data_IF_184275981352
#
_entry.id   IF_184275981352
#
_cell.length_a   1.000
_cell.length_b   1.000
_cell.length_c   1.000
_cell.angle_alpha   90.00
_cell.angle_beta   90.00
_cell.angle_gamma   90.00
#
_symmetry.space_group_name_H-M   'P 1'
#
loop_
_entity.id
_entity.type
_entity.pdbx_description
1 polymer ?
#
# COMPACT_ATOMS: atom_id res chain seq x y z
N UNK A 1 35.20 -0.47 -12.03
CA UNK A 1 34.34 -1.85 -11.76
C UNK A 1 34.30 -1.80 -9.94
N UNK A 2 33.28 -1.47 -9.59
CA UNK A 2 32.65 -2.52 -8.41
C UNK A 2 33.27 -3.85 -7.87
N UNK A 3 33.84 -4.01 -6.99
CA UNK A 3 34.14 -5.32 -6.42
C UNK A 3 32.84 -6.32 -5.93
N UNK A 4 32.96 -7.17 -6.20
CA UNK A 4 32.04 -8.10 -5.56
C UNK A 4 31.05 -7.68 -4.02
N UNK A 5 32.32 -7.50 -3.19
CA UNK A 5 32.09 -7.59 -1.80
C UNK A 5 31.46 -6.19 -1.54
N UNK A 6 31.71 -4.76 -2.42
CA UNK A 6 31.11 -3.08 -2.11
C UNK A 6 29.53 -4.28 -2.72
N UNK A 7 29.29 -4.57 -4.17
CA UNK A 7 27.97 -4.48 -4.65
C UNK A 7 27.52 -5.92 -3.30
N UNK A 8 27.51 -6.36 -2.27
CA UNK A 8 26.94 -7.31 -1.49
C UNK A 8 27.04 -6.71 -0.05
N UNK A 9 27.89 -5.65 0.44
CA UNK A 9 27.80 -4.57 1.26
C UNK A 9 26.66 -3.76 0.80
N UNK A 10 26.13 -2.83 -0.15
CA UNK A 10 25.91 -2.57 -0.59
C UNK A 10 24.26 -3.04 -0.88
N UNK A 11 24.52 -4.39 -0.94
CA UNK A 11 22.97 -5.01 -1.13
C UNK A 11 22.23 -5.56 0.35
N UNK A 12 23.50 -5.60 1.34
CA UNK A 12 23.32 -5.79 2.51
C UNK A 12 21.94 -4.95 3.57
N UNK A 13 23.14 -3.62 2.93
CA UNK A 13 22.19 -2.38 3.32
C UNK A 13 21.39 -2.19 2.96
N UNK A 14 20.76 -2.42 1.59
CA UNK A 14 19.53 -1.78 0.57
C UNK A 14 18.43 -3.25 1.47
N UNK A 15 18.62 -4.14 2.55
CA UNK A 15 17.34 -5.19 2.89
C UNK A 15 17.00 -4.39 4.22
N UNK A 16 17.27 -3.34 4.37
CA UNK A 16 16.14 -2.78 5.96
C UNK A 16 16.44 -1.56 5.64
N UNK A 17 15.33 -1.27 3.95
CA UNK A 17 14.70 -0.26 4.22
C UNK A 17 13.89 -0.42 5.37
N UNK A 18 13.47 0.92 6.03
CA UNK A 18 12.31 1.12 7.24
C UNK A 18 11.62 2.10 7.07
N UNK A 19 12.73 3.34 6.50
CA UNK A 19 12.12 4.69 6.24
C UNK A 19 11.84 5.07 4.98
N UNK A 20 11.30 6.40 5.33
CA UNK A 20 11.05 7.64 3.82
C UNK A 20 12.94 7.55 3.52
N UNK A 21 13.78 8.07 4.51
CA UNK A 21 14.97 8.21 4.44
C UNK A 21 15.78 7.19 3.48
N UNK A 22 15.66 5.95 4.14
CA UNK A 22 16.13 4.67 3.68
C UNK A 22 15.71 4.88 2.39
N UNK A 23 14.86 4.81 1.97
CA UNK A 23 14.37 5.10 -0.10
C UNK A 23 15.09 5.77 -0.52
N UNK A 24 14.77 7.07 -0.12
CA UNK A 24 16.08 8.36 -1.16
C UNK A 24 17.22 8.03 -0.92
N UNK A 25 17.99 7.66 0.05
CA UNK A 25 19.25 7.09 -0.18
C UNK A 25 19.85 6.02 -0.95
N UNK A 26 19.07 5.10 -0.52
CA UNK A 26 18.99 4.15 -1.11
C UNK A 26 18.77 3.61 -2.72
N UNK A 27 17.55 4.20 -3.62
CA UNK A 27 17.02 4.78 -4.78
C UNK A 27 18.15 6.14 -5.18
N UNK A 28 18.34 7.21 -4.25
CA UNK A 28 19.01 8.39 -4.63
C UNK A 28 17.80 9.24 -5.26
N UNK A 29 16.79 9.01 -4.88
CA UNK A 29 15.19 9.05 -5.68
C UNK A 29 15.16 8.86 -6.90
N UNK A 30 15.92 8.30 -7.89
CA UNK A 30 16.07 7.79 -9.25
C UNK A 30 14.86 7.10 -9.95
N UNK A 31 14.62 6.00 -8.87
CA UNK A 31 14.37 4.59 -9.00
C UNK A 31 12.43 5.28 -9.21
N UNK A 32 12.77 6.16 -8.11
CA UNK A 32 10.82 6.05 -7.51
C UNK A 32 10.11 4.49 -6.70
N UNK A 33 10.92 3.96 -6.21
CA UNK A 33 10.73 2.46 -5.64
C UNK A 33 10.59 2.70 -4.24
N UNK A 34 8.76 2.48 -4.08
CA UNK A 34 8.42 2.02 -2.55
C UNK A 34 8.22 -0.01 -2.18
N UNK A 35 8.90 -0.21 -1.20
CA UNK A 35 8.77 -1.09 -0.55
C UNK A 35 7.30 -1.61 0.21
N UNK A 36 6.11 -1.95 0.05
CA UNK A 36 5.17 -2.42 1.66
C UNK A 36 5.48 -3.78 1.35
N UNK A 37 5.78 -3.64 3.16
CA UNK A 37 5.57 -4.50 4.08
C UNK A 37 4.72 -4.47 5.11
N UNK A 38 4.87 -4.67 6.00
CA UNK A 38 3.29 -3.93 7.37
C UNK A 38 3.02 -2.64 7.28
N UNK A 39 1.52 -2.79 7.14
CA UNK A 39 0.91 -1.23 7.02
C UNK A 39 1.01 -0.62 8.42
N UNK A 40 1.70 0.54 8.65
CA UNK A 40 1.47 1.32 9.59
C UNK A 40 1.82 2.68 9.69
N UNK A 41 1.13 3.51 10.72
CA UNK A 41 1.14 4.99 10.54
C UNK A 41 2.55 5.27 9.72
N UNK A 42 3.77 5.02 10.45
CA UNK A 42 5.07 5.65 9.89
C UNK A 42 5.53 5.37 8.50
N UNK A 43 4.86 4.32 8.10
CA UNK A 43 5.60 3.93 6.60
C UNK A 43 3.98 4.66 6.06
N UNK A 44 2.78 4.68 6.35
CA UNK A 44 1.88 5.31 5.44
C UNK A 44 2.46 6.94 5.32
N UNK A 45 2.61 7.52 6.42
CA UNK A 45 3.00 9.13 6.45
C UNK A 45 4.56 9.20 5.22
N UNK A 46 5.58 8.55 5.71
CA UNK A 46 6.73 8.13 4.65
C UNK A 46 6.39 8.09 2.81
N UNK A 47 5.77 6.55 2.44
CA UNK A 47 5.03 6.43 1.76
C UNK A 47 4.41 7.98 1.11
N UNK A 48 3.10 8.44 1.70
CA UNK A 48 2.73 9.49 1.45
C UNK A 48 3.70 10.74 0.93
N UNK A 49 4.82 10.83 1.55
CA UNK A 49 5.49 12.25 1.07
C UNK A 49 6.14 12.03 0.22
N UNK A 50 6.79 11.00 -0.06
CA UNK A 50 7.32 10.21 -1.28
C UNK A 50 6.69 10.31 -2.76
N UNK A 51 5.60 9.91 -2.68
CA UNK A 51 4.69 9.93 -3.99
C UNK A 51 4.48 11.53 -4.10
N UNK A 52 4.04 12.38 -3.11
CA UNK A 52 3.71 13.95 -3.18
C UNK A 52 4.68 14.43 -3.22
N UNK A 53 6.22 14.23 -3.26
CA UNK A 53 7.38 15.13 -3.57
C UNK A 53 7.84 14.42 -5.19
N UNK A 54 7.45 13.05 -5.18
CA UNK A 54 7.59 13.23 -6.68
C UNK A 54 6.85 13.72 -7.79
N UNK A 55 5.55 13.86 -7.28
CA UNK A 55 4.12 14.90 -7.89
C UNK A 55 5.19 16.30 -8.32
N UNK A 56 5.37 16.86 -7.49
CA UNK A 56 6.27 17.98 -7.12
C UNK A 56 7.22 18.18 -8.47
N UNK A 57 8.12 17.19 -8.12
CA UNK A 57 9.29 17.38 -8.96
C UNK A 57 8.50 16.97 -10.62
N UNK A 58 7.46 16.14 -10.58
CA UNK A 58 6.95 16.40 -12.05
C UNK A 58 6.20 17.41 -12.29
N UNK A 59 5.80 18.24 -11.65
CA UNK A 59 4.77 19.21 -11.98
C UNK A 59 4.70 20.04 -13.24
N UNK A 60 5.92 20.15 -14.08
CA UNK A 60 5.95 20.81 -15.55
C UNK A 60 6.27 19.65 -16.36
N UNK A 61 6.24 18.63 -15.76
CA UNK A 61 6.21 17.48 -17.08
C UNK A 61 4.75 16.89 -17.39
N UNK A 62 4.89 16.55 -19.00
CA UNK A 62 4.06 16.07 -19.07
C UNK A 62 3.54 14.42 -18.71
N UNK A 63 2.24 14.41 -18.44
CA UNK A 63 2.10 13.03 -17.81
C UNK A 63 2.55 11.87 -18.17
N UNK A 64 2.28 11.41 -19.72
CA UNK A 64 3.28 10.92 -20.61
C UNK A 64 4.64 10.29 -20.52
N UNK A 65 5.29 11.54 -20.27
CA UNK A 65 7.37 11.84 -19.64
C UNK A 65 6.92 11.25 -18.74
N UNK A 66 6.27 11.16 -17.73
CA UNK A 66 6.81 11.02 -16.13
C UNK A 66 6.92 9.26 -16.00
N UNK A 67 8.40 9.69 -15.36
CA UNK A 67 8.54 8.23 -14.77
C UNK A 67 7.38 7.73 -13.85
N UNK A 68 6.93 6.65 -13.93
CA UNK A 68 6.13 6.11 -12.87
C UNK A 68 6.83 5.84 -11.54
N UNK A 69 6.10 5.89 -10.41
CA UNK A 69 5.78 5.70 -9.27
C UNK A 69 5.91 4.11 -8.89
N UNK A 70 6.94 3.05 -8.49
CA UNK A 70 6.70 1.76 -8.66
C UNK A 70 6.56 1.45 -6.71
N UNK A 71 5.30 0.73 -6.71
CA UNK A 71 4.97 0.08 -5.40
C UNK A 71 5.13 -1.30 -5.20
N UNK A 72 6.29 -1.45 -4.79
CA UNK A 72 6.36 -3.68 -4.68
C UNK A 72 5.68 -3.56 -3.34
N UNK A 73 4.63 -4.89 -3.40
CA UNK A 73 3.79 -5.01 -2.32
C UNK A 73 4.27 -6.64 -2.23
N UNK A 74 4.65 -6.43 -0.78
CA UNK A 74 4.56 -7.92 -0.21
C UNK A 74 3.80 -7.90 1.51
N UNK A 75 2.38 -7.98 1.63
CA UNK A 75 2.20 -7.37 2.99
C UNK A 75 1.22 -8.44 3.26
N UNK A 76 1.07 -8.36 4.72
CA UNK A 76 0.26 -9.58 5.52
C UNK A 76 -1.08 -8.29 6.04
N UNK A 77 -0.81 -6.90 5.75
CA UNK A 77 -1.87 -5.85 5.83
C UNK A 77 -1.24 -4.94 7.44
N UNK A 78 -2.14 -5.06 8.05
CA UNK A 78 -2.11 -3.72 8.87
C UNK A 78 -3.41 -2.62 9.08
N UNK A 79 -2.97 -1.60 9.80
CA UNK A 79 -4.09 -0.57 10.00
C UNK A 79 -4.43 0.10 8.69
N UNK A 80 -5.87 0.06 8.87
CA UNK A 80 -6.77 0.29 7.66
C UNK A 80 -6.43 1.70 7.51
N UNK A 81 -6.40 2.55 8.29
CA UNK A 81 -6.22 4.04 8.45
C UNK A 81 -5.13 4.25 7.90
N UNK A 82 -3.95 3.76 8.00
CA UNK A 82 -2.54 3.89 7.45
C UNK A 82 -2.52 3.58 6.41
N UNK A 83 -3.31 2.18 5.68
CA UNK A 83 -3.17 1.97 4.19
C UNK A 83 -4.28 2.63 3.39
N UNK A 84 -5.93 3.22 3.85
CA UNK A 84 -6.38 4.23 3.27
C UNK A 84 -5.47 5.81 3.17
N UNK A 85 -4.54 5.76 3.64
CA UNK A 85 -3.76 7.24 3.44
C UNK A 85 -2.74 6.74 1.99
N UNK A 86 -2.55 5.08 2.36
CA UNK A 86 -1.60 4.79 0.90
C UNK A 86 -2.18 4.98 -0.15
N UNK A 87 -3.46 4.39 0.08
CA UNK A 87 -4.77 4.52 -1.01
C UNK A 87 -4.95 5.79 -1.87
N UNK A 88 -5.27 6.52 -1.01
CA UNK A 88 -5.12 8.02 -1.59
C UNK A 88 -3.86 8.55 -1.99
N UNK A 89 -3.18 8.36 -1.43
CA UNK A 89 -1.59 8.65 -2.12
C UNK A 89 -1.55 8.58 -3.51
N UNK A 90 -1.80 7.06 -3.52
CA UNK A 90 -2.32 6.65 -5.02
C UNK A 90 -2.72 7.08 -6.30
N UNK A 91 -4.11 7.04 -5.52
CA UNK A 91 -5.10 7.47 -6.46
C UNK A 91 -5.37 9.03 -6.71
N UNK A 92 -4.85 9.81 -5.82
CA UNK A 92 -4.69 11.36 -6.03
C UNK A 92 -3.64 11.59 -7.18
N UNK A 93 -2.30 10.72 -7.10
CA UNK A 93 -1.12 11.14 -7.80
C UNK A 93 -1.26 11.68 -9.26
N UNK A 94 -0.92 12.57 -9.68
CA UNK A 94 -0.64 12.58 -11.19
C UNK A 94 -0.09 12.25 -11.92
N UNK A 95 1.31 11.93 -11.05
CA UNK A 95 2.01 10.71 -11.72
C UNK A 95 2.19 9.35 -11.61
N UNK A 96 2.07 8.46 -12.94
CA UNK A 96 1.56 7.33 -12.43
C UNK A 96 2.26 6.41 -11.53
N UNK A 97 1.32 5.44 -10.70
CA UNK A 97 1.76 5.23 -9.90
C UNK A 97 0.98 3.50 -10.30
N UNK A 98 2.94 2.58 -10.13
CA UNK A 98 2.28 1.16 -10.58
C UNK A 98 2.54 0.46 -9.16
N UNK A 99 1.22 -0.82 -8.80
CA UNK A 99 1.80 -1.71 -7.89
C UNK A 99 2.11 -2.97 -8.88
N UNK A 100 2.79 -3.31 -7.71
CA UNK A 100 3.76 -5.11 -8.36
C UNK A 100 3.41 -5.60 -6.80
N UNK A 101 2.98 -6.76 -6.76
CA UNK A 101 2.78 -7.76 -6.02
C UNK A 101 4.01 -8.96 -6.35
N UNK A 102 4.69 -8.56 -5.08
CA UNK A 102 5.96 -9.80 -5.61
C UNK A 102 5.44 -11.08 -4.24
N UNK A 103 4.82 -11.52 -3.79
CA UNK A 103 4.46 -11.73 -2.75
C UNK A 103 3.08 -12.27 -2.22
N UNK A 104 2.93 -12.12 -0.60
CA UNK A 104 1.59 -11.24 -0.48
C UNK A 104 1.28 -10.12 -0.52
N UNK A 105 -0.24 -10.26 -1.14
CA UNK A 105 -1.15 -9.11 -0.55
C UNK A 105 -2.55 -9.38 0.12
N UNK A 106 -2.39 -9.25 1.20
CA UNK A 106 -3.16 -9.43 2.24
C UNK A 106 -4.44 -8.32 3.16
N UNK A 107 -5.25 -8.56 2.98
CA UNK A 107 -6.09 -7.07 4.18
C UNK A 107 -5.67 -5.66 3.27
N UNK A 108 -5.14 -4.71 4.06
CA UNK A 108 -4.75 -3.96 3.64
C UNK A 108 -3.52 -3.73 2.37
N UNK A 109 -2.79 -4.76 2.33
CA UNK A 109 -1.88 -5.29 1.47
C UNK A 109 -2.57 -4.99 0.13
N UNK A 110 -3.96 -5.70 -0.31
CA UNK A 110 -4.63 -6.03 -0.95
C UNK A 110 -5.18 -4.68 -2.08
N UNK A 111 -5.61 -3.88 -0.64
CA UNK A 111 -6.43 -2.44 -0.88
C UNK A 111 -5.25 -1.51 -1.73
N UNK A 112 -4.04 -1.56 -1.08
CA UNK A 112 -3.09 -0.91 -1.56
C UNK A 112 -2.42 -1.59 -3.59
N UNK A 113 -3.09 -2.84 -3.57
CA UNK A 113 -2.58 -3.35 -4.47
C UNK A 113 -3.69 -3.34 -6.12
N UNK A 114 -4.47 -3.50 -5.24
CA UNK A 114 -5.88 -3.06 -6.39
C UNK A 114 -5.87 -1.28 -7.11
N UNK A 115 -5.65 -0.57 -6.28
CA UNK A 115 -5.65 0.85 -6.37
C UNK A 115 -4.88 1.43 -7.06
N UNK A 116 -3.37 0.72 -7.66
CA UNK A 116 -2.49 1.49 -8.85
C UNK A 116 -2.91 1.33 -9.89
N UNK A 117 -2.57 2.73 -10.96
CA UNK A 117 -3.13 2.89 -12.19
C UNK A 117 -2.75 1.75 -13.11
N UNK A 118 -1.53 0.91 -13.02
CA UNK A 118 -1.22 0.06 -13.36
C UNK A 118 -0.76 -1.19 -12.52
N UNK A 119 -1.26 -2.26 -12.76
CA UNK A 119 -1.34 -3.37 -11.73
C UNK A 119 -0.33 -4.69 -12.47
N UNK A 120 0.78 -5.46 -11.86
CA UNK A 120 0.99 -6.29 -11.89
C UNK A 120 1.49 -7.06 -10.89
N UNK A 121 1.68 -8.75 -10.47
CA UNK A 121 1.90 -9.00 -9.86
C UNK A 121 2.73 -10.85 -10.57
N UNK A 122 3.88 -11.13 -9.49
CA UNK A 122 4.39 -12.02 -9.57
C UNK A 122 3.77 -13.80 -9.88
N UNK A 123 4.34 -14.44 -10.55
CA UNK A 123 3.27 -15.44 -10.95
C UNK A 123 3.60 -16.29 -9.50
N UNK A 124 3.54 -16.02 -9.07
CA UNK A 124 3.70 -17.13 -7.08
C UNK A 124 3.08 -16.15 -5.92
N UNK A 125 2.27 -14.59 -6.66
CA UNK A 125 2.43 -14.09 -5.92
C UNK A 125 0.53 -14.40 -4.73
N UNK A 126 0.16 -14.04 -3.71
CA UNK A 126 -1.11 -14.52 -3.45
C UNK A 126 -1.90 -13.36 -3.08
N UNK A 127 -3.06 -13.21 -3.14
CA UNK A 127 -4.33 -12.31 -2.36
C UNK A 127 -4.96 -12.88 -1.12
N UNK A 128 -5.37 -12.08 -0.31
CA UNK A 128 -6.60 -12.64 0.58
C UNK A 128 -7.01 -11.26 1.14
N UNK A 129 -8.59 -11.53 0.80
CA UNK A 129 -9.41 -10.49 1.73
C UNK A 129 -10.35 -11.15 2.59
N UNK A 130 -10.40 -10.94 3.59
CA UNK A 130 -11.16 -10.40 4.90
C UNK A 130 -11.79 -8.94 5.09
N UNK A 131 -13.31 -9.40 5.85
CA UNK A 131 -13.14 -7.57 6.59
C UNK A 131 -12.28 -7.76 7.62
N UNK A 132 -12.11 -6.39 8.35
CA UNK A 132 -11.01 -6.17 8.77
C UNK A 132 -11.42 -6.68 10.87
N UNK A 133 -10.81 -6.74 11.42
CA UNK A 133 -11.00 -7.02 12.70
C UNK A 133 -10.89 -5.87 13.79
N UNK A 134 -11.46 -5.61 14.54
CA UNK A 134 -11.15 -4.65 15.81
C UNK A 134 -10.65 -5.49 16.84
N UNK A 135 -9.35 -5.33 17.75
CA UNK A 135 -8.80 -5.81 18.71
C UNK A 135 -9.09 -4.92 19.64
N UNK A 136 -9.91 -4.55 21.25
CA UNK A 136 -10.19 -4.23 21.96
C UNK A 136 -9.65 -4.73 23.21
N UNK A 137 -8.86 -4.18 23.99
CA UNK A 137 -8.78 -4.51 25.86
C UNK A 137 -9.86 -4.14 26.33
N UNK A 138 -10.10 -4.01 27.53
CA UNK A 138 -11.24 -3.58 28.37
C UNK A 138 -11.67 -2.48 27.80
N UNK A 139 -12.91 -1.83 27.62
CA UNK A 139 -13.19 -0.49 27.36
C UNK A 139 -14.66 -0.46 27.59
N UNK A 140 -15.03 0.89 27.41
CA UNK A 140 -16.45 1.12 27.99
C UNK A 140 -17.42 1.26 26.99
N UNK A 141 -18.58 0.75 27.01
CA UNK A 141 -19.51 0.18 26.23
C UNK A 141 -19.64 1.49 25.39
N UNK A 142 -20.23 3.22 25.58
CA UNK A 142 -19.87 3.85 24.89
C UNK A 142 -19.05 3.77 24.04
N UNK A 143 -17.80 3.51 24.38
CA UNK A 143 -16.61 3.82 23.67
C UNK A 143 -16.16 2.83 22.76
N UNK A 144 -16.94 1.68 22.87
CA UNK A 144 -16.94 0.30 21.69
C UNK A 144 -17.94 0.84 20.73
N UNK A 145 -18.96 1.10 21.18
CA UNK A 145 -19.97 1.68 20.29
C UNK A 145 -19.26 2.23 18.99
N UNK A 146 -18.82 3.72 19.87
CA UNK A 146 -17.86 5.10 19.03
C UNK A 146 -16.97 4.00 18.01
N UNK A 147 -15.87 3.39 18.73
CA UNK A 147 -15.16 2.65 17.65
C UNK A 147 -15.65 1.76 16.73
N UNK A 148 -16.74 0.89 17.23
CA UNK A 148 -17.60 -0.12 15.98
C UNK A 148 -18.12 0.85 14.95
N UNK A 149 -18.84 2.11 15.15
CA UNK A 149 -19.01 2.85 14.08
C UNK A 149 -18.49 3.34 13.31
N UNK A 150 -17.00 3.99 14.23
CA UNK A 150 -16.02 4.43 13.04
C UNK A 150 -15.28 3.05 11.99
N UNK A 151 -14.99 2.10 12.58
CA UNK A 151 -14.45 1.08 11.89
C UNK A 151 -15.74 1.19 10.37
N UNK A 152 -16.89 0.46 11.24
CA UNK A 152 -18.22 0.40 9.62
C UNK A 152 -17.96 1.14 8.86
N UNK A 153 -17.52 2.69 8.97
CA UNK A 153 -17.23 3.94 7.82
C UNK A 153 -15.84 3.49 7.40
N UNK A 154 -15.03 2.94 7.79
CA UNK A 154 -13.36 2.59 7.33
C UNK A 154 -13.85 1.34 6.50
N UNK A 155 -14.59 0.13 6.73
CA UNK A 155 -14.75 -1.12 6.26
C UNK A 155 -15.90 -0.47 4.68
N UNK A 156 -16.49 0.28 4.87
CA UNK A 156 -17.60 0.70 4.11
C UNK A 156 -16.87 1.53 2.32
N UNK A 157 -15.58 2.00 3.21
CA UNK A 157 -14.72 2.67 1.93
C UNK A 157 -13.74 1.52 1.63
N UNK A 158 -12.85 0.65 1.95
CA UNK A 158 -12.35 -0.34 1.62
C UNK A 158 -13.47 -1.22 0.79
N UNK A 159 -14.54 -1.14 0.70
CA UNK A 159 -15.64 -1.85 0.22
C UNK A 159 -15.78 -1.57 -1.10
N UNK A 160 -15.63 -0.26 -1.02
CA UNK A 160 -16.12 0.86 -2.57
C UNK A 160 -14.25 1.11 -3.13
N UNK A 161 -13.71 0.80 -2.77
CA UNK A 161 -12.24 0.46 -3.16
C UNK A 161 -12.40 -0.92 -3.82
N UNK A 162 -12.78 -1.99 -3.42
CA UNK A 162 -13.15 -3.29 -4.01
C UNK A 162 -13.65 -3.39 -5.07
N UNK A 163 -14.84 -2.51 -5.16
CA UNK A 163 -15.79 -2.49 -6.29
C UNK A 163 -15.54 -1.76 -7.45
N UNK A 164 -14.81 -0.67 -7.29
CA UNK A 164 -14.02 0.18 -8.04
C UNK A 164 -12.99 -0.14 -8.84
N UNK A 165 -12.23 -0.66 -8.06
CA UNK A 165 -10.89 -1.08 -8.45
C UNK A 165 -10.94 -2.81 -9.14
N UNK A 166 -12.15 -3.68 -8.96
CA UNK A 166 -11.70 -5.25 -8.71
C UNK A 166 -13.27 -5.57 -9.90
N UNK A 167 -13.13 -6.78 -10.16
CA UNK A 167 -14.59 -7.28 -10.93
C UNK A 167 -15.69 -8.05 -9.85
N UNK A 168 -15.19 -7.66 -8.50
CA UNK A 168 -16.22 -8.05 -7.41
C UNK A 168 -17.33 -7.84 -7.27
N UNK A 169 -18.47 -8.47 -7.32
CA UNK A 169 -19.80 -8.19 -7.43
C UNK A 169 -20.34 -7.66 -5.93
N UNK A 170 -21.53 -6.91 -5.95
CA UNK A 170 -22.33 -6.78 -4.54
C UNK A 170 -22.69 -8.02 -3.55
N UNK A 171 -23.14 -9.11 -4.95
CA UNK A 171 -23.16 -10.72 -4.29
C UNK A 171 -21.68 -11.60 -3.90
N UNK A 172 -21.43 -11.53 -4.76
CA UNK A 172 -19.81 -12.08 -4.33
C UNK A 172 -19.55 -11.84 -2.71
N UNK A 173 -19.46 -10.18 -2.26
CA UNK A 173 -19.17 -9.84 -1.34
C UNK A 173 -19.90 -10.14 -0.16
N UNK A 174 -21.16 -10.22 -0.01
CA UNK A 174 -22.04 -10.41 0.62
C UNK A 174 -21.91 -11.98 0.98
N UNK A 175 -21.38 -12.98 -0.18
CA UNK A 175 -20.96 -14.50 0.05
C UNK A 175 -20.05 -14.82 0.94
N UNK A 176 -19.16 -13.69 0.74
CA UNK A 176 -17.58 -14.22 1.24
C UNK A 176 -17.07 -13.48 2.38
N UNK A 177 -17.89 -11.96 2.82
CA UNK A 177 -17.90 -11.00 3.65
C UNK A 177 -17.02 -11.48 5.22
N UNK A 178 -17.24 -12.81 5.45
CA UNK A 178 -17.22 -13.23 6.76
C UNK A 178 -16.13 -14.37 6.69
N UNK A 179 -15.34 -14.61 5.37
CA UNK A 179 -14.53 -15.59 4.90
C UNK A 179 -13.31 -15.58 4.87
N UNK A 180 -12.14 -15.60 5.15
CA UNK A 180 -10.56 -15.19 4.40
C UNK A 180 -10.98 -16.07 2.80
N UNK A 181 -10.42 -14.79 1.80
CA UNK A 181 -10.75 -15.59 0.56
C UNK A 181 -9.81 -15.21 -0.48
#
# INVERSE_FOLDING_TARGET
MLNTNDLLEKYKKNCLVKTFSDVLEQSGGINRELLVGDVDEDYAAGAEMAIRFWNLMDKDIPIEERMPIKVYINSYGGSVTAGLTIVDAITMSKTPVYTIVMGAAYSMGLEIAICGHKRYCYKNASYLFHEGSIRTGSIDANKFKNLADFYKKELERTKQNLFKYTAVTEEWYKEHQNDDV
#
